data_IF_834962238048
#
_entry.id   IF_834962238048
#
_cell.length_a   1.000
_cell.length_b   1.000
_cell.length_c   1.000
_cell.angle_alpha   90.00
_cell.angle_beta   90.00
_cell.angle_gamma   90.00
#
_symmetry.space_group_name_H-M   'P 1'
#
loop_
_entity.id
_entity.type
_entity.pdbx_description
1 polymer ?
#
# COMPACT_ATOMS: atom_id res chain seq x y z
N UNK A 1 32.36 -60.91 -36.76
CA UNK A 1 32.05 -60.12 -37.96
C UNK A 1 30.38 -59.81 -37.73
N UNK A 2 30.19 -58.98 -37.42
CA UNK A 2 29.55 -57.53 -38.17
C UNK A 2 28.60 -57.12 -38.09
N UNK A 3 27.36 -57.01 -37.46
CA UNK A 3 26.02 -56.85 -37.85
C UNK A 3 25.67 -55.38 -38.54
N UNK A 4 25.72 -54.95 -39.49
CA UNK A 4 25.43 -53.71 -40.31
C UNK A 4 24.55 -52.86 -39.35
N UNK A 5 24.67 -52.31 -38.95
CA UNK A 5 23.82 -50.93 -38.22
C UNK A 5 23.31 -50.03 -39.40
N UNK A 6 22.23 -49.53 -39.78
CA UNK A 6 22.06 -49.11 -40.58
C UNK A 6 22.04 -47.39 -40.10
N UNK A 7 22.87 -46.56 -41.07
CA UNK A 7 23.51 -45.32 -40.68
C UNK A 7 21.84 -44.24 -41.12
N UNK A 8 21.27 -44.07 -39.98
CA UNK A 8 20.40 -43.17 -39.57
C UNK A 8 21.47 -42.29 -39.55
N UNK A 9 20.88 -40.82 -40.32
CA UNK A 9 21.28 -39.69 -40.57
C UNK A 9 20.39 -38.74 -39.08
N UNK A 10 21.51 -37.84 -38.38
CA UNK A 10 21.14 -37.19 -37.53
C UNK A 10 19.84 -36.13 -37.93
N UNK A 11 18.97 -35.99 -37.57
CA UNK A 11 17.91 -35.28 -37.80
C UNK A 11 18.69 -33.57 -36.75
N UNK A 12 18.54 -32.87 -37.93
CA UNK A 12 18.77 -31.53 -36.79
C UNK A 12 18.30 -31.67 -35.51
N UNK A 13 18.58 -31.19 -34.21
CA UNK A 13 17.99 -31.09 -33.18
C UNK A 13 17.53 -29.55 -33.57
N UNK A 14 16.73 -28.77 -33.64
CA UNK A 14 16.53 -27.29 -33.61
C UNK A 14 15.78 -27.08 -32.09
N UNK A 15 16.84 -27.60 -31.21
CA UNK A 15 16.99 -27.16 -29.69
C UNK A 15 16.94 -25.60 -29.47
N UNK A 16 16.23 -24.88 -29.97
CA UNK A 16 15.76 -23.37 -29.12
C UNK A 16 16.24 -23.54 -28.13
N UNK A 17 17.59 -23.28 -27.65
CA UNK A 17 18.10 -23.07 -26.07
C UNK A 17 17.02 -21.97 -25.91
N UNK A 18 16.42 -23.20 -24.52
CA UNK A 18 15.03 -22.14 -23.58
C UNK A 18 15.83 -21.05 -22.39
N UNK A 19 17.45 -21.04 -22.70
CA UNK A 19 17.82 -19.88 -21.80
C UNK A 19 16.99 -18.51 -21.77
N UNK A 20 16.31 -17.77 -20.86
CA UNK A 20 16.14 -16.77 -20.87
C UNK A 20 16.39 -15.64 -21.40
N UNK A 21 16.15 -15.14 -22.26
CA UNK A 21 17.01 -13.92 -22.77
C UNK A 21 16.40 -12.64 -22.66
N UNK A 22 17.39 -12.20 -22.00
CA UNK A 22 17.14 -11.12 -21.47
C UNK A 22 16.36 -10.27 -22.56
N UNK A 23 15.42 -9.52 -22.23
CA UNK A 23 14.34 -8.66 -22.60
C UNK A 23 13.98 -7.42 -22.39
N UNK A 24 14.93 -6.94 -22.94
CA UNK A 24 15.26 -5.30 -22.84
C UNK A 24 13.89 -4.49 -23.70
N UNK A 25 12.66 -4.75 -23.32
CA UNK A 25 11.60 -4.13 -23.97
C UNK A 25 10.51 -3.56 -22.85
N UNK A 26 10.19 -2.35 -23.54
CA UNK A 26 9.33 -1.17 -22.86
C UNK A 26 7.74 -1.83 -23.09
N UNK A 27 7.50 -2.23 -21.58
CA UNK A 27 5.93 -3.16 -22.03
C UNK A 27 4.62 -2.21 -21.56
N UNK A 28 3.63 -1.99 -21.98
CA UNK A 28 2.15 -1.53 -21.28
C UNK A 28 1.30 -2.59 -20.86
N UNK A 29 1.11 -2.25 -19.49
CA UNK A 29 -0.11 -3.07 -18.73
C UNK A 29 -0.78 -2.67 -18.65
N UNK A 30 -2.03 -3.05 -19.73
CA UNK A 30 -3.93 -2.50 -19.46
C UNK A 30 -4.45 -3.78 -18.91
N UNK A 31 -5.54 -3.00 -18.51
CA UNK A 31 -6.43 -4.12 -18.14
C UNK A 31 -7.26 -4.80 -19.87
N UNK A 32 -7.51 -6.00 -19.57
CA UNK A 32 -7.90 -7.36 -20.84
C UNK A 32 -9.66 -6.78 -21.22
N UNK A 33 -9.44 -5.78 -22.27
CA UNK A 33 -10.26 -5.23 -22.67
C UNK A 33 -11.52 -6.78 -22.85
N UNK A 34 -11.35 -7.94 -23.16
CA UNK A 34 -12.52 -9.54 -22.93
C UNK A 34 -12.36 -9.77 -21.47
N UNK A 35 -11.91 -9.35 -20.46
CA UNK A 35 -12.27 -9.96 -19.49
C UNK A 35 -11.70 -11.09 -19.11
N UNK A 36 -10.94 -11.90 -20.00
CA UNK A 36 -10.42 -13.14 -19.42
C UNK A 36 -8.86 -13.22 -18.78
N UNK A 37 -8.13 -12.03 -18.89
CA UNK A 37 -6.69 -12.14 -18.05
C UNK A 37 -7.15 -10.62 -16.82
N UNK A 38 -6.70 -10.74 -15.91
CA UNK A 38 -6.68 -9.46 -14.84
C UNK A 38 -5.73 -8.58 -15.61
N UNK A 39 -4.41 -8.96 -16.37
CA UNK A 39 -3.97 -7.40 -16.76
C UNK A 39 -3.25 -8.28 -18.00
N UNK A 40 -3.24 -7.85 -19.42
CA UNK A 40 -2.31 -7.77 -20.58
C UNK A 40 -0.99 -7.14 -20.57
N UNK A 41 -0.05 -7.54 -21.15
CA UNK A 41 1.61 -6.57 -21.33
C UNK A 41 1.56 -7.01 -22.87
N UNK A 42 1.69 -5.65 -23.13
CA UNK A 42 2.12 -5.75 -24.55
C UNK A 42 3.04 -5.03 -24.64
N UNK A 43 4.47 -5.15 -25.57
CA UNK A 43 5.44 -4.83 -25.84
C UNK A 43 5.22 -3.79 -26.87
N UNK A 44 6.05 -2.24 -26.44
CA UNK A 44 5.44 -1.03 -26.75
C UNK A 44 6.80 -0.86 -27.70
N UNK A 45 7.83 -0.92 -27.30
CA UNK A 45 9.16 -0.66 -27.87
C UNK A 45 10.06 -1.83 -27.53
N UNK A 46 11.16 -2.06 -28.18
CA UNK A 46 12.33 -3.40 -28.05
C UNK A 46 13.27 -1.72 -27.55
N UNK A 47 14.02 -1.79 -26.51
CA UNK A 47 14.88 -1.12 -26.26
C UNK A 47 16.29 -1.22 -26.32
N UNK A 48 17.57 -0.36 -26.75
CA UNK A 48 18.51 -0.84 -26.72
C UNK A 48 19.33 -1.29 -25.19
N UNK A 49 20.51 -2.10 -24.78
CA UNK A 49 20.92 -2.03 -23.51
C UNK A 49 20.86 -0.78 -22.61
N UNK A 50 21.48 0.36 -23.40
CA UNK A 50 21.70 1.59 -22.63
C UNK A 50 20.25 2.31 -22.80
N UNK A 51 19.89 2.27 -23.46
CA UNK A 51 18.14 2.34 -23.28
C UNK A 51 18.14 2.29 -21.91
N UNK A 52 17.54 0.69 -21.61
CA UNK A 52 17.03 0.51 -21.10
C UNK A 52 17.60 0.19 -19.60
N UNK A 53 18.80 0.30 -19.90
CA UNK A 53 19.43 0.97 -18.34
C UNK A 53 19.70 2.23 -17.81
N UNK A 54 18.71 2.87 -18.94
CA UNK A 54 18.94 4.31 -18.07
C UNK A 54 17.44 4.64 -17.57
N UNK A 55 16.36 3.69 -18.52
CA UNK A 55 14.84 4.02 -18.00
C UNK A 55 14.29 3.41 -16.70
N UNK A 56 15.76 1.75 -16.64
CA UNK A 56 15.65 0.88 -15.40
C UNK A 56 15.89 1.12 -13.96
N UNK A 57 17.21 2.39 -14.54
CA UNK A 57 17.40 2.87 -13.28
C UNK A 57 17.23 4.19 -12.62
N UNK A 58 16.41 4.78 -13.93
CA UNK A 58 15.47 6.16 -13.04
C UNK A 58 14.23 5.63 -12.33
N UNK A 59 13.65 4.39 -13.19
CA UNK A 59 12.89 3.44 -12.20
C UNK A 59 13.22 3.26 -11.10
N UNK A 60 14.25 2.76 -10.72
CA UNK A 60 14.59 1.92 -9.31
C UNK A 60 15.10 3.56 -8.77
N UNK A 61 15.08 4.73 -9.16
CA UNK A 61 15.30 5.90 -8.83
C UNK A 61 14.15 6.25 -8.03
N UNK A 62 13.01 6.08 -9.07
CA UNK A 62 11.65 6.31 -8.15
C UNK A 62 10.83 5.62 -7.31
N UNK A 63 11.04 4.26 -7.75
CA UNK A 63 11.10 3.43 -6.54
C UNK A 63 11.41 3.07 -5.43
N UNK A 64 12.58 3.94 -5.14
CA UNK A 64 13.85 4.52 -3.91
C UNK A 64 12.92 5.91 -3.11
N UNK A 65 12.74 6.82 -4.39
CA UNK A 65 11.95 8.13 -3.92
C UNK A 65 10.57 7.18 -3.23
N UNK A 66 9.82 6.45 -3.69
CA UNK A 66 8.01 6.38 -3.75
C UNK A 66 8.21 4.91 -2.75
N UNK A 67 9.26 4.00 -2.79
CA UNK A 67 8.77 2.97 -2.35
C UNK A 67 9.35 2.81 -1.00
N UNK A 68 10.51 3.44 -0.38
CA UNK A 68 11.82 3.41 0.45
C UNK A 68 11.40 4.60 0.83
N UNK A 69 10.54 5.68 0.76
CA UNK A 69 10.23 6.31 1.46
C UNK A 69 9.01 6.02 2.06
N UNK A 70 9.32 5.74 3.54
CA UNK A 70 8.30 5.25 4.80
C UNK A 70 7.03 6.13 4.67
N UNK A 71 7.36 7.06 4.59
CA UNK A 71 5.86 8.07 4.49
C UNK A 71 5.04 7.56 3.54
N UNK A 72 5.36 7.02 2.86
CA UNK A 72 4.31 6.23 1.08
C UNK A 72 3.08 5.13 2.40
N UNK A 73 3.83 4.21 3.18
CA UNK A 73 2.74 3.53 4.29
C UNK A 73 1.90 4.66 5.19
N UNK A 74 2.37 5.30 5.53
CA UNK A 74 1.71 6.48 6.54
C UNK A 74 0.41 6.57 5.34
N UNK A 75 0.70 7.70 3.93
CA UNK A 75 -0.25 8.26 2.98
C UNK A 75 -1.35 6.71 2.81
N UNK A 76 -0.84 5.85 2.18
CA UNK A 76 -1.13 4.69 1.90
C UNK A 76 -1.99 4.22 3.25
N UNK A 77 -1.93 4.38 4.28
CA UNK A 77 -2.77 3.61 5.49
C UNK A 77 -3.57 4.67 5.44
N UNK A 78 -3.67 6.20 5.70
CA UNK A 78 -4.64 7.24 5.87
C UNK A 78 -5.47 6.89 4.28
N UNK A 79 -5.00 6.83 3.02
CA UNK A 79 -5.63 6.87 2.03
C UNK A 79 -6.93 5.38 2.13
N UNK A 80 -6.42 4.38 2.51
CA UNK A 80 -7.11 3.64 3.17
C UNK A 80 -7.93 3.14 4.12
N UNK A 81 -8.00 4.01 5.02
CA UNK A 81 -8.57 4.46 6.24
C UNK A 81 -9.72 4.93 5.99
N UNK A 82 -9.79 6.69 4.58
CA UNK A 82 -10.59 7.32 3.93
C UNK A 82 -11.20 6.50 3.56
N UNK A 83 -11.13 5.30 2.53
CA UNK A 83 -11.59 4.66 1.59
C UNK A 83 -12.67 3.94 2.42
N UNK A 84 -12.25 3.60 3.22
CA UNK A 84 -12.72 2.52 4.04
C UNK A 84 -13.85 3.12 5.02
N UNK A 85 -13.65 4.28 5.53
CA UNK A 85 -14.90 5.27 5.76
C UNK A 85 -16.00 5.69 5.46
N UNK A 86 -15.56 5.85 4.12
CA UNK A 86 -16.34 6.72 2.82
C UNK A 86 -17.20 5.62 2.21
N UNK A 87 -16.68 4.36 2.28
CA UNK A 87 -17.27 2.92 1.93
C UNK A 87 -18.52 2.44 2.76
N UNK A 88 -18.40 2.34 4.19
CA UNK A 88 -18.89 1.97 5.45
C UNK A 88 -20.38 3.51 5.85
N UNK A 89 -19.74 4.56 5.40
CA UNK A 89 -21.10 5.92 4.90
C UNK A 89 -21.77 5.24 3.95
N UNK A 90 -21.27 4.90 3.14
CA UNK A 90 -22.34 4.59 1.66
C UNK A 90 -23.02 3.18 1.97
N UNK A 91 -22.53 2.54 2.43
CA UNK A 91 -23.02 1.23 2.92
C UNK A 91 -24.34 1.52 3.85
N UNK A 92 -24.02 2.13 4.73
CA UNK A 92 -24.92 2.80 6.01
C UNK A 92 -26.16 3.74 5.42
N UNK A 93 -25.92 4.46 4.48
CA UNK A 93 -26.98 5.23 3.28
C UNK A 93 -27.57 4.52 3.08
N UNK A 94 -27.25 3.26 1.57
CA UNK A 94 -27.86 2.55 1.17
C UNK A 94 -28.92 1.37 1.88
N UNK A 95 -28.56 1.06 2.61
CA UNK A 95 -28.83 0.07 3.95
C UNK A 95 -28.94 0.47 5.30
N UNK A 96 -29.74 1.20 6.23
CA UNK A 96 -29.76 1.20 7.39
C UNK A 96 -29.69 -0.12 8.31
N UNK A 97 -28.60 0.41 9.59
CA UNK A 97 -28.74 -0.55 10.24
C UNK A 97 -29.82 -1.44 10.34
N UNK A 98 -30.72 -2.93 10.30
CA UNK A 98 -31.05 -3.25 10.87
C UNK A 98 -31.93 -2.63 12.30
N UNK A 99 -33.15 -2.66 12.89
CA UNK A 99 -33.90 -2.27 13.93
C UNK A 99 -33.23 -2.72 15.15
N UNK A 100 -32.51 -3.98 14.85
CA UNK A 100 -32.43 -4.51 16.14
C UNK A 100 -30.77 -4.29 16.53
N UNK A 101 -30.14 -3.70 15.43
CA UNK A 101 -28.68 -3.37 15.85
C UNK A 101 -27.84 -4.30 16.01
N UNK A 102 -27.71 -5.21 14.94
CA UNK A 102 -26.84 -6.44 14.83
C UNK A 102 -26.03 -6.57 14.88
N UNK A 103 -25.32 -7.11 16.33
CA UNK A 103 -24.13 -6.99 17.13
C UNK A 103 -23.15 -6.90 16.56
N UNK A 104 -23.09 -8.17 15.44
CA UNK A 104 -21.90 -8.86 14.90
C UNK A 104 -21.31 -7.68 14.03
N UNK A 105 -22.53 -7.11 12.84
CA UNK A 105 -22.16 -5.66 11.82
C UNK A 105 -21.39 -5.05 12.74
N UNK A 106 -21.45 -4.33 13.83
CA UNK A 106 -21.28 -3.40 14.41
C UNK A 106 -19.83 -3.82 15.20
N UNK A 107 -19.63 -4.66 15.92
CA UNK A 107 -18.33 -5.22 16.49
C UNK A 107 -17.41 -5.38 14.83
N UNK A 108 -17.78 -5.91 13.91
CA UNK A 108 -17.02 -6.55 12.77
C UNK A 108 -16.41 -4.59 12.32
N UNK A 109 -17.70 -3.70 12.07
CA UNK A 109 -17.46 -2.61 12.07
C UNK A 109 -15.59 -1.80 13.08
N UNK A 110 -16.33 -1.58 14.16
CA UNK A 110 -15.68 -1.68 15.59
C UNK A 110 -14.42 -1.98 14.85
N UNK A 111 -14.21 -3.49 14.57
CA UNK A 111 -12.50 -3.75 14.63
C UNK A 111 -12.10 -3.32 13.63
N UNK A 112 -12.41 -2.99 11.93
CA UNK A 112 -11.80 -2.57 11.01
C UNK A 112 -11.38 -1.16 11.28
N UNK A 113 -12.60 -0.04 11.44
CA UNK A 113 -11.99 1.14 11.89
C UNK A 113 -10.87 1.15 12.54
N UNK A 114 -11.10 0.59 13.81
CA UNK A 114 -10.19 0.97 14.88
C UNK A 114 -8.95 0.73 14.36
N UNK A 115 -8.99 -0.53 13.82
CA UNK A 115 -7.57 -1.35 12.89
C UNK A 115 -6.88 -0.55 12.01
N UNK A 116 -7.56 -0.03 11.29
CA UNK A 116 -7.42 1.10 9.98
C UNK A 116 -6.72 2.51 10.92
N UNK A 117 -7.53 3.14 12.33
CA UNK A 117 -6.63 4.11 13.19
C UNK A 117 -5.22 3.79 13.26
N UNK A 118 -5.35 2.62 13.91
CA UNK A 118 -4.42 1.99 14.69
C UNK A 118 -2.72 1.42 13.25
N UNK A 119 -3.16 1.32 12.12
CA UNK A 119 -2.35 1.34 11.10
C UNK A 119 -1.66 2.85 10.76
N UNK A 120 -2.74 3.72 10.49
CA UNK A 120 -2.36 4.85 10.66
C UNK A 120 -0.94 5.53 11.66
N UNK A 121 -1.83 5.32 12.90
CA UNK A 121 -0.83 5.86 13.75
C UNK A 121 0.46 5.12 13.48
N UNK A 122 0.58 3.98 13.80
CA UNK A 122 1.96 2.86 13.54
C UNK A 122 2.59 3.34 12.54
N UNK A 123 2.24 3.33 11.32
CA UNK A 123 2.58 4.06 9.77
C UNK A 123 3.64 5.31 9.93
N UNK A 124 2.68 6.02 10.84
CA UNK A 124 3.76 7.67 10.87
C UNK A 124 4.74 7.30 11.85
N UNK A 125 4.22 6.54 13.12
CA UNK A 125 5.61 6.53 14.18
C UNK A 125 6.87 5.68 13.39
N UNK A 126 6.47 4.82 12.99
CA UNK A 126 7.54 3.91 12.02
C UNK A 126 8.23 4.70 10.82
N UNK A 127 7.69 5.46 9.88
CA UNK A 127 8.49 6.38 9.55
C UNK A 127 9.47 7.49 9.97
N UNK A 128 9.02 8.25 11.11
CA UNK A 128 10.25 8.59 11.81
C UNK A 128 11.62 7.36 12.80
N UNK A 129 10.99 6.53 13.14
CA UNK A 129 11.57 5.17 13.61
C UNK A 129 12.55 5.02 12.54
N UNK A 130 12.33 4.48 11.31
CA UNK A 130 13.23 4.38 10.58
C UNK A 130 14.06 5.68 9.84
N UNK A 131 13.32 6.25 9.60
CA UNK A 131 14.81 7.41 8.79
C UNK A 131 15.19 8.14 10.31
N UNK A 132 15.18 7.96 11.68
CA UNK A 132 16.13 7.68 12.51
C UNK A 132 17.54 6.88 12.70
N UNK A 133 16.86 5.54 12.43
CA UNK A 133 17.46 4.07 12.21
C UNK A 133 18.35 4.51 11.00
N UNK A 134 18.18 4.56 9.90
CA UNK A 134 18.90 4.91 8.36
C UNK A 134 19.90 6.22 8.43
N UNK A 135 19.69 7.45 9.15
CA UNK A 135 20.11 8.47 9.79
C UNK A 135 21.58 7.88 10.42
N UNK A 136 21.34 7.04 11.31
CA UNK A 136 22.30 6.54 12.34
C UNK A 136 23.03 5.58 11.26
N UNK A 137 22.79 4.71 10.87
CA UNK A 137 23.34 4.05 9.99
C UNK A 137 24.29 4.93 8.79
N UNK A 138 23.88 5.89 8.21
CA UNK A 138 24.75 6.63 7.59
C UNK A 138 25.41 7.39 7.85
N UNK A 139 25.40 8.18 8.82
CA UNK A 139 26.26 9.37 9.20
C UNK A 139 27.01 9.18 10.76
N UNK A 140 26.11 7.66 11.40
CA UNK A 140 26.69 7.77 13.27
C UNK A 140 25.20 8.51 14.02
N UNK A 141 25.18 8.15 15.04
CA UNK A 141 24.62 8.67 16.34
C UNK A 141 25.18 10.01 16.89
N UNK A 142 25.97 10.51 16.30
CA UNK A 142 26.99 11.17 16.97
C UNK A 142 27.24 12.58 16.33
N UNK A 143 26.64 12.26 15.15
CA UNK A 143 27.05 12.94 13.87
C UNK A 143 26.43 14.56 14.23
N UNK A 144 26.66 15.64 13.07
CA UNK A 144 25.79 16.52 13.51
C UNK A 144 24.07 16.49 12.24
N UNK A 145 24.56 15.58 11.19
CA UNK A 145 23.67 15.23 10.60
C UNK A 145 22.42 14.39 11.01
N UNK A 146 22.91 13.32 11.80
CA UNK A 146 21.77 12.54 12.80
C UNK A 146 20.79 13.56 13.80
N UNK A 147 21.98 14.77 14.04
CA UNK A 147 21.18 15.62 15.59
C UNK A 147 20.52 16.53 14.89
N UNK A 148 20.69 17.09 13.55
CA UNK A 148 19.41 17.81 12.65
C UNK A 148 18.63 16.60 11.45
N UNK A 149 18.53 15.74 11.55
CA UNK A 149 17.21 14.91 11.28
C UNK A 149 16.30 14.38 12.39
N UNK A 150 17.03 14.07 13.78
CA UNK A 150 16.46 14.25 15.06
C UNK A 150 15.64 15.38 15.69
N UNK A 151 16.34 16.86 15.33
CA UNK A 151 16.12 17.91 15.55
C UNK A 151 14.57 18.01 14.57
N UNK A 152 14.42 17.98 13.56
CA UNK A 152 13.14 18.01 12.84
C UNK A 152 11.95 17.05 13.10
N UNK A 153 11.93 15.94 13.65
CA UNK A 153 11.14 15.06 14.20
C UNK A 153 10.56 15.44 16.24
N UNK A 154 11.61 16.73 16.53
CA UNK A 154 11.33 16.57 17.98
C UNK A 154 10.06 17.97 17.78
N UNK A 155 10.67 18.73 16.78
CA UNK A 155 10.29 19.87 16.47
C UNK A 155 8.55 19.65 15.84
N UNK A 156 8.70 18.64 15.31
CA UNK A 156 7.36 18.40 14.63
C UNK A 156 6.24 17.55 15.61
N UNK A 157 7.09 17.10 16.50
CA UNK A 157 6.27 16.59 17.97
C UNK A 157 5.99 17.70 18.98
N UNK A 158 6.62 18.82 19.49
CA UNK A 158 6.72 19.85 19.59
C UNK A 158 5.51 20.80 19.23
N UNK A 159 5.36 21.23 18.18
CA UNK A 159 4.82 21.96 17.11
C UNK A 159 3.41 21.92 16.39
N UNK A 160 3.35 20.53 16.43
CA UNK A 160 2.51 20.03 15.77
C UNK A 160 1.53 19.04 16.47
N UNK A 161 0.30 19.42 17.04
CA UNK A 161 -0.30 18.84 17.65
C UNK A 161 -0.88 17.71 17.31
N UNK A 162 -1.56 17.30 16.04
CA UNK A 162 -1.70 16.19 15.39
C UNK A 162 -0.82 15.25 15.16
N UNK A 163 0.66 15.19 15.08
CA UNK A 163 1.55 14.53 15.01
C UNK A 163 1.76 14.33 16.36
N UNK A 164 1.73 15.20 17.51
CA UNK A 164 1.61 14.28 18.89
C UNK A 164 0.37 13.49 19.35
N UNK A 165 -0.37 14.05 18.81
CA UNK A 165 -1.50 13.28 19.11
C UNK A 165 -1.69 11.96 18.30
N UNK A 166 -1.34 11.93 17.00
CA UNK A 166 -1.39 10.17 16.59
C UNK A 166 -0.63 9.69 17.02
N UNK A 167 0.92 10.12 17.51
CA UNK A 167 1.75 9.22 18.43
C UNK A 167 1.78 8.79 19.35
N UNK A 168 0.69 9.81 20.62
CA UNK A 168 0.30 9.24 21.76
C UNK A 168 -0.76 8.11 21.15
N UNK A 169 -1.71 8.15 20.66
CA UNK A 169 -2.68 7.88 20.44
C UNK A 169 -2.08 6.15 19.63
N UNK A 170 -1.34 6.03 19.42
CA UNK A 170 -0.28 4.77 18.66
C UNK A 170 -0.28 3.93 20.17
N UNK A 171 0.47 4.74 20.82
CA UNK A 171 0.64 4.29 22.51
C UNK A 171 -0.62 3.75 23.01
N UNK A 172 -1.42 4.38 23.17
CA UNK A 172 -2.75 4.21 24.22
C UNK A 172 -3.85 2.91 23.00
N UNK A 173 -3.71 2.77 21.76
CA UNK A 173 -3.96 1.61 21.18
C UNK A 173 -3.16 0.23 21.76
N UNK A 174 -1.99 0.29 21.63
CA UNK A 174 -1.41 -0.89 21.57
C UNK A 174 -1.08 -1.26 22.89
N UNK A 175 -0.53 -0.42 23.95
CA UNK A 175 -0.37 -0.43 25.16
C UNK A 175 -1.95 -0.86 25.91
N UNK A 176 -2.99 0.16 25.68
CA UNK A 176 -4.03 0.18 26.54
C UNK A 176 -5.08 -0.11 26.38
N UNK A 177 -5.61 0.05 25.24
CA UNK A 177 -6.80 0.10 24.54
C UNK A 177 -7.54 0.32 23.15
N UNK A 178 -7.92 -0.35 22.53
CA UNK A 178 -8.52 -0.39 21.08
C UNK A 178 -9.64 0.57 21.18
N UNK A 179 -10.53 0.36 22.35
CA UNK A 179 -11.61 1.55 22.82
C UNK A 179 -11.30 2.88 23.07
N UNK A 180 -10.12 3.42 23.14
CA UNK A 180 -9.74 4.64 22.78
C UNK A 180 -10.44 5.43 21.49
N UNK A 181 -10.60 4.58 20.77
CA UNK A 181 -11.86 4.85 19.25
C UNK A 181 -13.01 4.70 19.67
N UNK A 182 -13.79 5.74 19.75
CA UNK A 182 -15.20 5.45 19.42
C UNK A 182 -15.74 5.44 18.12
N UNK A 183 -17.20 4.72 17.78
CA UNK A 183 -17.64 4.82 16.65
C UNK A 183 -19.36 5.10 17.31
N UNK A 184 -19.67 6.37 16.15
CA UNK A 184 -21.01 6.88 17.08
C UNK A 184 -21.47 6.67 15.25
N UNK A 185 -22.80 5.85 15.26
CA UNK A 185 -23.72 5.60 13.63
C UNK A 185 -24.88 6.09 14.10
N UNK A 186 -25.53 7.59 14.12
CA UNK A 186 -26.74 7.93 14.11
C UNK A 186 -27.63 7.64 12.62
N UNK A 187 -28.51 7.09 12.40
CA UNK A 187 -29.72 7.08 11.68
C UNK A 187 -30.93 7.48 11.63
N UNK A 188 -31.41 8.49 11.12
CA UNK A 188 -32.93 9.46 11.13
C UNK A 188 -33.57 8.56 10.17
N UNK A 189 -34.89 7.81 11.01
CA UNK A 189 -35.88 7.50 9.77
C UNK A 189 -37.05 8.74 9.57
N UNK A 190 -37.29 9.53 9.02
CA UNK A 190 -38.18 10.15 8.44
C UNK A 190 -39.65 9.24 8.14
N UNK A 191 -41.04 9.69 9.15
CA UNK A 191 -42.28 8.71 8.79
C UNK A 191 -41.97 7.72 8.37
N UNK A 192 -41.28 6.58 9.10
CA UNK A 192 -41.84 5.06 8.72
C UNK A 192 -40.99 4.50 7.92
N UNK A 193 -40.28 5.78 6.61
CA UNK A 193 -39.71 4.81 5.65
C UNK A 193 -37.64 5.18 5.81
N UNK A 194 -36.84 4.60 5.63
CA UNK A 194 -35.39 4.79 6.12
C UNK A 194 -35.29 5.83 4.17
N UNK A 195 -34.62 6.78 4.59
CA UNK A 195 -34.42 7.59 2.99
C UNK A 195 -32.82 8.03 3.48
N UNK A 196 -32.15 7.79 3.26
CA UNK A 196 -30.73 8.48 3.34
C UNK A 196 -30.77 9.52 2.11
N UNK A 197 -30.24 10.93 2.46
CA UNK A 197 -30.46 12.02 1.75
C UNK A 197 -28.90 12.53 2.02
N UNK A 198 -27.85 12.21 1.16
CA UNK A 198 -26.94 12.83 0.81
C UNK A 198 -27.70 14.70 0.43
N UNK A 199 -26.88 15.93 1.79
CA UNK A 199 -27.27 16.78 0.84
C UNK A 199 -25.90 17.19 1.23
N UNK A 200 -24.99 18.17 -0.35
CA UNK A 200 -24.13 18.73 -0.47
C UNK A 200 -24.78 20.22 0.10
N UNK A 201 -24.07 20.73 1.05
CA UNK A 201 -23.86 22.54 0.99
C UNK A 201 -22.02 22.59 1.05
#
# INVERSE_FOLDING_TARGET
MSYQHATLKPVPSTHSSNEPVESNQAMLISGDPTGNVARVFRSVKDLTKEEYDRYSGAYVTLEDILVTNMFAYFLTSAKAFITNWDTECKAFAKSPLPLNGDPDLVITLGFRLRGAVLSVCSALCYHQERTLEEAAHKFTKDSEEYRAVKAIFSELYDDYFGYRYLARLRNVLIHDTMMAISLEVEAHASRGNPMSRCKED
#
